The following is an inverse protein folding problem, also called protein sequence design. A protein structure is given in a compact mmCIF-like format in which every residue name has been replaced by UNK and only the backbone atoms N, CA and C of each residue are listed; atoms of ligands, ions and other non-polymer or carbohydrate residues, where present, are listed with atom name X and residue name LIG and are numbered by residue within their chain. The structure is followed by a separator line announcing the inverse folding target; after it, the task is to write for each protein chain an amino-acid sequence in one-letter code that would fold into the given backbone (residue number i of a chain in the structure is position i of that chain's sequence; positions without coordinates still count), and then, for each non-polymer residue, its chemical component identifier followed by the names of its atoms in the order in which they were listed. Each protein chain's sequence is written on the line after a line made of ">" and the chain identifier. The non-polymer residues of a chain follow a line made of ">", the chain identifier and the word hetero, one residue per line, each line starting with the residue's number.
data_IF_021390468765
#
_entry.id   IF_021390468765
#
_cell.length_a   1.000
_cell.length_b   1.000
_cell.length_c   1.000
_cell.angle_alpha   90.00
_cell.angle_beta   90.00
_cell.angle_gamma   90.00
#
_symmetry.space_group_name_H-M   'P 1'
#
loop_
_entity.id
_entity.type
_entity.pdbx_description
1 polymer ?
#
# COMPACT_ATOMS: atom_id res chain seq x y z
N UNK A 1 0.75 21.38 -36.03
CA UNK A 1 1.69 21.30 -35.65
C UNK A 1 0.98 20.95 -34.08
N UNK A 2 1.74 19.93 -33.46
CA UNK A 2 2.26 19.82 -31.99
C UNK A 2 2.79 20.85 -31.27
N UNK A 3 2.57 21.69 -30.41
CA UNK A 3 2.99 22.34 -29.28
C UNK A 3 3.66 21.47 -28.29
N UNK A 4 4.98 21.09 -28.16
CA UNK A 4 5.52 20.40 -26.99
C UNK A 4 6.11 20.97 -26.10
N UNK A 5 6.13 22.42 -26.27
CA UNK A 5 6.59 23.31 -25.37
C UNK A 5 5.56 23.21 -23.95
N UNK A 6 4.28 23.34 -24.39
CA UNK A 6 2.98 23.46 -23.71
C UNK A 6 2.76 22.37 -23.52
N UNK A 7 2.51 21.20 -23.82
CA UNK A 7 2.37 19.86 -23.72
C UNK A 7 3.70 19.61 -22.14
N UNK A 8 4.70 20.17 -22.02
CA UNK A 8 5.47 19.95 -21.16
C UNK A 8 5.15 20.81 -19.63
N UNK A 9 4.91 21.99 -19.95
CA UNK A 9 4.35 22.27 -18.90
C UNK A 9 3.10 22.39 -18.29
N UNK A 10 2.01 21.92 -19.28
CA UNK A 10 0.78 21.25 -18.58
C UNK A 10 1.25 20.11 -17.63
N UNK A 11 2.09 18.83 -18.46
CA UNK A 11 2.80 17.97 -17.20
C UNK A 11 3.49 18.30 -16.42
N UNK A 12 4.22 19.17 -16.04
CA UNK A 12 5.10 19.44 -15.26
C UNK A 12 4.11 20.56 -13.78
N UNK A 13 3.09 21.06 -14.57
CA UNK A 13 1.74 21.39 -13.53
C UNK A 13 1.16 20.32 -13.13
N UNK A 14 0.52 19.58 -13.71
CA UNK A 14 0.17 17.99 -13.52
C UNK A 14 0.39 17.02 -11.93
N UNK A 15 2.12 17.39 -12.31
CA UNK A 15 2.53 16.52 -10.97
C UNK A 15 2.83 17.64 -9.73
N UNK A 16 3.01 18.69 -10.10
CA UNK A 16 2.81 20.09 -8.99
C UNK A 16 1.56 19.34 -8.38
N UNK A 17 0.32 19.85 -8.98
CA UNK A 17 -0.78 19.73 -8.00
C UNK A 17 -1.18 18.25 -7.48
N UNK A 18 -0.87 17.17 -8.54
CA UNK A 18 -0.61 16.08 -7.46
C UNK A 18 0.02 16.14 -6.00
N UNK A 19 1.66 16.17 -6.25
CA UNK A 19 2.25 16.35 -5.23
C UNK A 19 1.43 17.19 -3.81
N UNK A 20 1.32 18.30 -3.99
CA UNK A 20 0.13 19.78 -3.42
C UNK A 20 -0.93 18.69 -2.65
N UNK A 21 -1.52 18.29 -3.42
CA UNK A 21 -2.86 17.28 -3.08
C UNK A 21 -2.82 16.05 -2.26
N UNK A 22 -1.68 15.82 -2.57
CA UNK A 22 -0.87 14.17 -1.34
C UNK A 22 -0.23 14.96 -0.40
N UNK A 23 0.32 16.17 -0.70
CA UNK A 23 1.33 17.01 0.52
C UNK A 23 0.10 17.14 1.68
N UNK A 24 -0.95 17.82 0.88
CA UNK A 24 -2.68 18.44 1.68
C UNK A 24 -3.19 17.15 2.20
N UNK A 25 -3.53 16.16 1.94
CA UNK A 25 -4.00 14.85 2.53
C UNK A 25 -3.10 14.03 3.38
N UNK A 26 -1.57 14.63 3.79
CA UNK A 26 -1.03 13.90 4.38
C UNK A 26 -0.94 14.47 5.53
N UNK A 27 -1.13 16.11 5.68
CA UNK A 27 -1.39 17.21 6.24
C UNK A 27 -2.30 16.74 6.98
N UNK A 28 -3.47 16.68 6.04
CA UNK A 28 -5.23 16.45 6.84
C UNK A 28 -5.03 15.37 7.64
N UNK A 29 -4.26 13.97 7.39
CA UNK A 29 -4.03 12.77 7.73
C UNK A 29 -3.44 13.11 9.15
N UNK A 30 -2.51 13.99 9.32
CA UNK A 30 -1.76 14.30 10.32
C UNK A 30 -2.40 15.41 11.52
N UNK A 31 -3.13 16.33 10.77
CA UNK A 31 -3.46 17.62 11.22
C UNK A 31 -4.93 17.75 11.42
N UNK A 32 -5.94 17.15 10.04
CA UNK A 32 -7.22 16.56 10.31
C UNK A 32 -7.70 15.51 11.60
N UNK A 33 -8.71 15.73 12.24
CA UNK A 33 -9.38 14.95 13.69
C UNK A 33 -8.30 14.15 13.98
N UNK A 34 -7.46 14.06 14.55
CA UNK A 34 -6.24 13.16 15.24
C UNK A 34 -8.04 12.35 16.12
N UNK A 35 -8.55 11.56 16.15
CA UNK A 35 -9.73 10.69 16.92
C UNK A 35 -8.21 10.27 18.27
N UNK A 36 -8.04 11.68 18.34
CA UNK A 36 -7.33 11.53 19.91
C UNK A 36 -8.70 11.68 21.03
N UNK A 37 -8.04 10.66 21.90
CA UNK A 37 -9.25 10.42 22.61
C UNK A 37 -9.76 11.31 23.28
N UNK A 38 -9.24 12.63 23.39
CA UNK A 38 -10.08 13.67 24.27
C UNK A 38 -10.98 14.66 23.20
N UNK A 39 -11.13 14.12 22.16
CA UNK A 39 -11.83 14.97 21.25
C UNK A 39 -13.41 14.05 20.88
N UNK A 40 -13.26 12.71 21.18
CA UNK A 40 -14.26 12.01 21.14
C UNK A 40 -15.59 12.63 22.08
N UNK A 41 -16.69 12.54 21.70
CA UNK A 41 -17.85 12.62 22.15
C UNK A 41 -18.02 11.72 22.83
N UNK A 42 -18.45 11.64 24.17
CA UNK A 42 -18.48 10.83 25.54
C UNK A 42 -19.98 10.04 24.94
N UNK A 43 -19.92 8.74 25.57
CA UNK A 43 -21.29 7.71 25.40
C UNK A 43 -21.74 8.27 25.39
N UNK A 44 -22.95 8.81 24.76
CA UNK A 44 -24.45 9.53 25.55
C UNK A 44 -24.93 11.19 24.84
N UNK A 45 -23.58 11.62 24.78
CA UNK A 45 -23.61 13.05 24.29
C UNK A 45 -23.95 13.72 23.23
N UNK A 46 -24.96 13.63 22.35
CA UNK A 46 -25.46 14.58 21.08
C UNK A 46 -24.92 13.77 19.49
N UNK A 47 -24.60 12.44 19.63
CA UNK A 47 -25.33 11.70 18.17
C UNK A 47 -25.55 10.24 18.86
N UNK A 48 -26.80 10.16 17.73
CA UNK A 48 -27.39 8.97 18.09
C UNK A 48 -26.52 7.62 17.62
N UNK A 49 -27.16 6.47 17.91
CA UNK A 49 -26.36 5.45 18.17
C UNK A 49 -26.04 5.00 16.63
N UNK A 50 -27.43 5.10 15.93
CA UNK A 50 -27.26 4.68 14.34
C UNK A 50 -25.80 5.58 13.73
N UNK A 51 -25.82 6.51 14.01
CA UNK A 51 -25.15 7.57 13.05
C UNK A 51 -23.97 7.56 13.23
N UNK A 52 -22.97 6.62 14.75
CA UNK A 52 -21.89 6.40 14.89
C UNK A 52 -21.58 5.32 14.01
N UNK A 53 -19.81 5.67 13.48
CA UNK A 53 -19.20 4.08 12.95
C UNK A 53 -18.80 3.45 13.88
N UNK A 54 -18.81 1.77 13.73
CA UNK A 54 -18.27 0.97 14.04
C UNK A 54 -17.07 0.92 14.35
N UNK A 55 -15.81 1.79 14.27
CA UNK A 55 -14.42 1.72 14.78
C UNK A 55 -14.69 3.38 15.63
N UNK A 56 -15.71 3.86 15.83
CA UNK A 56 -15.66 4.92 16.85
C UNK A 56 -16.22 4.37 18.26
N UNK A 57 -17.69 3.18 17.82
CA UNK A 57 -17.76 2.38 18.84
C UNK A 57 -16.65 1.02 19.59
N UNK A 58 -15.81 0.72 18.95
CA UNK A 58 -14.68 0.20 19.34
C UNK A 58 -13.78 1.09 20.48
N UNK A 59 -13.06 2.03 19.52
CA UNK A 59 -12.23 2.90 20.31
C UNK A 59 -12.76 3.33 21.56
N UNK A 60 -14.10 3.65 21.49
CA UNK A 60 -15.26 4.37 22.89
C UNK A 60 -15.25 2.95 24.07
N UNK A 61 -15.43 1.87 23.61
CA UNK A 61 -15.31 1.21 24.12
C UNK A 61 -14.08 0.69 24.89
N UNK A 62 -13.01 0.09 24.08
CA UNK A 62 -11.61 0.18 24.80
C UNK A 62 -11.10 1.44 25.54
N UNK A 63 -11.24 2.32 25.04
CA UNK A 63 -11.32 3.99 26.02
C UNK A 63 -11.70 3.63 27.53
N UNK A 64 -13.26 2.91 27.58
CA UNK A 64 -13.81 3.23 28.77
C UNK A 64 -13.38 1.82 29.68
N UNK A 65 -13.21 0.66 29.01
CA UNK A 65 -11.97 -0.30 29.51
C UNK A 65 -11.00 0.16 30.46
N UNK A 66 -9.73 1.03 29.33
CA UNK A 66 -8.73 1.73 29.97
C UNK A 66 -8.63 2.89 31.04
N UNK A 67 -10.20 3.79 31.15
CA UNK A 67 -10.24 4.35 32.14
C UNK A 67 -10.85 3.72 33.37
N UNK A 68 -10.76 1.93 33.55
CA UNK A 68 -11.32 1.61 34.96
C UNK A 68 -9.62 1.27 35.34
N UNK A 69 -9.66 1.44 36.41
CA UNK A 69 -8.30 1.40 36.92
C UNK A 69 -7.79 -0.48 36.83
N UNK A 70 -8.59 -1.21 36.73
CA UNK A 70 -8.46 -2.31 36.37
C UNK A 70 -8.92 -3.08 35.06
N UNK A 71 -8.59 -2.03 34.12
CA UNK A 71 -9.15 -2.54 33.04
C UNK A 71 -10.02 -3.57 32.40
N UNK A 72 -11.10 -3.37 33.09
CA UNK A 72 -12.15 -4.07 32.61
C UNK A 72 -12.22 -5.77 33.74
N UNK A 73 -10.96 -5.84 34.20
CA UNK A 73 -10.73 -7.29 34.67
C UNK A 73 -11.67 -8.40 35.69
N UNK A 74 -12.34 -7.00 36.63
CA UNK A 74 -13.26 -7.29 37.65
C UNK A 74 -14.55 -7.09 36.87
N UNK A 75 -14.39 -6.87 35.47
CA UNK A 75 -16.07 -6.79 34.81
C UNK A 75 -16.56 -7.48 34.61
N UNK A 76 -17.77 -8.25 34.58
CA UNK A 76 -17.88 -9.30 33.41
C UNK A 76 -19.16 -9.38 32.25
N UNK A 77 -18.21 -9.66 31.51
CA UNK A 77 -18.63 -9.54 29.91
C UNK A 77 -20.43 -9.68 30.01
N UNK A 78 -21.40 -8.85 29.09
CA UNK A 78 -22.92 -8.59 28.81
C UNK A 78 -22.39 -10.21 28.06
N UNK A 79 -24.12 -10.88 28.39
CA UNK A 79 -24.05 -12.11 27.78
C UNK A 79 -23.71 -11.74 26.22
N UNK A 80 -22.85 -12.41 25.49
CA UNK A 80 -23.14 -12.11 23.80
C UNK A 80 -22.56 -11.42 23.58
N UNK A 81 -22.27 -10.64 24.18
CA UNK A 81 -20.55 -9.05 23.75
C UNK A 81 -20.01 -10.20 22.63
N UNK A 82 -19.62 -9.24 21.71
CA UNK A 82 -18.41 -9.70 20.97
C UNK A 82 -17.23 -9.34 21.89
N UNK A 83 -16.38 -10.69 22.01
CA UNK A 83 -14.82 -10.31 22.51
C UNK A 83 -14.10 -9.04 21.45
N UNK A 84 -13.85 -7.95 21.87
CA UNK A 84 -12.66 -7.23 21.29
C UNK A 84 -11.52 -7.53 20.82
N UNK A 85 -11.01 -7.44 19.58
CA UNK A 85 -10.03 -8.39 19.17
C UNK A 85 -9.51 -7.18 19.14
N UNK A 86 -7.67 -6.54 20.03
CA UNK A 86 -7.15 -6.32 19.84
C UNK A 86 -6.79 -5.51 18.64
N UNK A 87 -6.52 -4.48 18.42
CA UNK A 87 -6.53 -3.11 17.82
C UNK A 87 -5.12 -3.02 17.53
N UNK A 88 -4.28 -3.76 17.29
CA UNK A 88 -2.42 -3.32 17.31
C UNK A 88 -1.98 -4.52 16.26
N UNK A 89 -0.63 -3.98 16.72
CA UNK A 89 0.11 -4.42 15.55
C UNK A 89 0.10 -6.00 14.58
N UNK A 90 -0.54 -6.54 14.58
CA UNK A 90 -0.83 -8.15 13.64
C UNK A 90 0.53 -8.55 13.11
N UNK A 91 1.56 -8.02 13.48
CA UNK A 91 2.66 -8.79 13.11
C UNK A 91 3.60 -8.20 14.19
N UNK A 92 4.27 -9.07 15.38
CA UNK A 92 5.77 -8.85 15.55
C UNK A 92 6.31 -9.24 15.14
N UNK A 93 7.19 -8.55 14.76
CA UNK A 93 8.95 -8.78 14.41
C UNK A 93 9.61 -9.67 15.63
N UNK A 94 10.05 -10.62 15.29
CA UNK A 94 11.15 -11.32 16.70
C UNK A 94 12.22 -10.04 16.70
N UNK A 95 12.58 -10.08 17.72
CA UNK A 95 14.12 -9.55 18.41
C UNK A 95 14.99 -9.62 17.31
N UNK A 96 15.78 -9.19 17.35
CA UNK A 96 17.41 -9.09 16.62
C UNK A 96 18.09 -9.97 16.71
N UNK A 97 17.97 -10.06 17.66
CA UNK A 97 19.12 -11.07 19.03
C UNK A 97 18.37 -12.27 19.01
N UNK A 98 18.33 -13.50 18.44
CA UNK A 98 17.46 -14.73 18.63
C UNK A 98 19.41 -15.35 18.45
N UNK A 99 18.77 -17.01 20.13
CA UNK A 99 19.33 -17.64 19.50
C UNK A 99 19.86 -18.53 18.00
N UNK A 100 21.18 -18.58 18.03
CA UNK A 100 21.70 -19.01 16.86
C UNK A 100 21.01 -20.46 16.54
N UNK A 101 20.77 -21.35 17.19
CA UNK A 101 19.85 -22.76 16.69
C UNK A 101 18.55 -21.95 16.03
N UNK A 102 18.18 -21.56 16.39
CA UNK A 102 16.38 -21.24 16.02
C UNK A 102 16.87 -20.38 14.72
N UNK A 103 17.75 -19.77 14.72
CA UNK A 103 17.67 -18.92 13.13
C UNK A 103 18.23 -19.78 12.12
N UNK A 104 19.28 -20.84 12.46
CA UNK A 104 19.62 -21.82 11.87
C UNK A 104 18.34 -22.73 11.52
N UNK A 105 17.60 -23.28 11.97
CA UNK A 105 16.22 -23.84 11.76
C UNK A 105 15.56 -23.05 10.94
N UNK A 106 15.21 -21.59 11.41
CA UNK A 106 14.30 -20.86 9.99
C UNK A 106 15.17 -20.81 8.85
N UNK A 107 16.62 -20.58 8.34
CA UNK A 107 17.01 -20.35 7.40
C UNK A 107 16.75 -21.90 6.65
N UNK A 108 16.85 -23.27 7.23
CA UNK A 108 17.08 -24.48 7.10
C UNK A 108 15.40 -24.91 6.02
N UNK A 109 14.20 -24.35 6.93
CA UNK A 109 12.86 -24.24 6.61
C UNK A 109 12.65 -23.41 5.52
N UNK A 110 13.24 -22.18 5.21
CA UNK A 110 13.42 -21.50 3.90
C UNK A 110 14.06 -22.57 3.03
N UNK A 111 14.66 -22.89 3.31
CA UNK A 111 15.74 -23.48 2.18
C UNK A 111 14.91 -24.68 1.67
N UNK A 112 14.40 -25.67 2.24
CA UNK A 112 13.30 -26.85 2.18
C UNK A 112 11.89 -26.00 1.63
N UNK A 113 11.71 -25.14 1.31
CA UNK A 113 10.14 -24.66 0.57
C UNK A 113 10.96 -24.20 -0.19
N UNK A 114 12.30 -23.57 -0.83
CA UNK A 114 12.77 -22.88 -2.19
C UNK A 114 13.14 -24.48 -2.84
N UNK A 115 13.58 -25.41 -1.87
CA UNK A 115 14.10 -26.78 -3.01
C UNK A 115 12.90 -27.64 -3.06
N UNK A 116 11.72 -27.62 -2.58
CA UNK A 116 10.44 -28.18 -2.56
C UNK A 116 9.87 -27.65 -4.02
N UNK A 117 9.88 -28.69 -5.09
CA UNK A 117 9.15 -28.05 -6.57
C UNK A 117 7.66 -27.82 -6.16
N UNK A 118 6.69 -27.81 -4.93
CA UNK A 118 5.93 -27.59 -4.90
C UNK A 118 5.46 -26.48 -4.07
N UNK A 119 5.05 -25.14 -4.97
CA UNK A 119 5.01 -23.63 -4.39
C UNK A 119 3.68 -24.04 -3.20
N UNK A 120 3.88 -23.52 -1.98
CA UNK A 120 2.74 -23.41 -1.02
C UNK A 120 1.77 -22.64 -1.77
N UNK A 121 0.44 -22.79 -2.25
CA UNK A 121 -0.28 -22.11 -2.54
C UNK A 121 -1.01 -21.92 -1.89
N UNK A 122 -1.21 -20.60 -1.61
CA UNK A 122 -2.52 -20.34 0.09
C UNK A 122 -3.76 -20.54 -1.11
N UNK A 123 -4.51 -21.35 -1.11
CA UNK A 123 -5.70 -22.01 -1.44
C UNK A 123 -7.10 -20.85 -1.33
N UNK A 124 -6.96 -20.63 -0.03
CA UNK A 124 -7.69 -19.11 0.24
C UNK A 124 -7.55 -17.66 -0.40
N UNK A 125 -6.25 -17.72 -0.18
CA UNK A 125 -5.79 -16.15 -1.24
C UNK A 125 -6.28 -16.46 -2.67
N UNK A 126 -5.82 -17.48 -3.27
CA UNK A 126 -5.80 -17.78 -4.63
C UNK A 126 -7.35 -17.82 -5.04
N UNK A 127 -8.38 -18.39 -3.97
CA UNK A 127 -10.05 -18.47 -4.56
C UNK A 127 -10.78 -17.42 -4.40
N UNK A 128 -10.36 -16.21 -3.15
CA UNK A 128 -10.52 -14.45 -3.00
C UNK A 128 -10.27 -13.97 -4.57
N UNK A 129 -8.79 -14.20 -4.77
CA UNK A 129 -8.08 -13.24 -6.21
C UNK A 129 -9.22 -13.69 -7.40
N UNK A 130 -9.42 -14.95 -7.57
CA UNK A 130 -10.39 -15.32 -8.25
C UNK A 130 -11.43 -14.76 -8.52
N UNK A 131 -12.38 -14.51 -7.28
CA UNK A 131 -13.50 -14.22 -7.02
C UNK A 131 -13.17 -12.43 -7.83
N UNK A 132 -12.39 -12.26 -6.93
CA UNK A 132 -12.63 -10.89 -7.25
C UNK A 132 -12.09 -10.37 -8.39
N UNK A 133 -11.34 -10.66 -9.23
CA UNK A 133 -11.14 -10.65 -10.88
C UNK A 133 -12.50 -11.16 -11.30
N UNK A 134 -13.67 -12.13 -11.18
CA UNK A 134 -14.48 -12.60 -11.61
C UNK A 134 -15.52 -11.03 -11.51
N UNK A 135 -15.50 -11.16 -10.19
CA UNK A 135 -16.64 -9.65 -9.86
C UNK A 135 -16.25 -8.33 -10.28
N UNK A 136 -14.85 -8.51 -10.74
CA UNK A 136 -14.61 -6.66 -11.47
C UNK A 136 -14.40 -7.17 -13.16
N UNK A 137 -14.51 -8.00 -13.56
CA UNK A 137 -14.98 -8.64 -14.92
C UNK A 137 -16.28 -8.48 -14.73
N UNK A 138 -17.18 -8.96 -14.04
CA UNK A 138 -18.78 -8.47 -14.53
C UNK A 138 -19.24 -7.25 -13.93
N UNK A 139 -18.93 -6.45 -13.24
CA UNK A 139 -19.06 -5.06 -13.29
C UNK A 139 -18.51 -3.86 -14.27
N UNK A 140 -17.57 -4.22 -15.00
CA UNK A 140 -17.33 -3.82 -16.01
C UNK A 140 -17.56 -4.09 -17.63
N UNK A 141 -18.98 -4.99 -17.56
CA UNK A 141 -19.06 -5.29 -18.71
C UNK A 141 -21.08 -4.70 -18.84
N UNK A 142 -21.17 -4.47 -17.33
CA UNK A 142 -22.43 -3.31 -17.26
C UNK A 142 -22.17 -2.14 -17.56
N UNK A 143 -21.47 -1.38 -17.41
CA UNK A 143 -21.71 0.27 -17.65
C UNK A 143 -20.96 0.55 -18.72
N UNK A 144 -20.51 -0.42 -19.54
CA UNK A 144 -20.03 -0.18 -21.12
C UNK A 144 -20.76 -0.80 -22.28
N UNK A 145 -21.76 0.23 -22.77
CA UNK A 145 -22.51 0.54 -24.18
C UNK A 145 -21.43 -0.31 -24.86
N UNK A 146 -22.36 -0.53 -26.14
CA UNK A 146 -21.90 -1.13 -27.48
C UNK A 146 -20.14 -0.38 -28.25
N UNK A 147 -19.46 -1.78 -27.85
CA UNK A 147 -18.01 -1.02 -27.82
C UNK A 147 -17.52 -0.95 -29.24
N UNK A 148 -18.17 0.36 -30.50
CA UNK A 148 -17.36 -0.26 -31.22
C UNK A 148 -16.00 -0.88 -31.82
N UNK A 149 -16.10 -2.04 -32.11
CA UNK A 149 -15.08 -2.99 -32.37
C UNK A 149 -14.48 -1.90 -33.58
N UNK A 150 -13.34 -1.68 -32.90
CA UNK A 150 -12.07 -1.06 -33.65
C UNK A 150 -11.57 -1.97 -34.82
N UNK A 151 -11.70 -1.35 -36.19
CA UNK A 151 -11.12 -1.96 -37.37
C UNK A 151 -10.05 -2.53 -37.15
N UNK A 152 -9.42 -3.62 -37.83
CA UNK A 152 -7.94 -4.41 -37.95
C UNK A 152 -6.75 -3.06 -38.07
N UNK A 153 -7.52 -2.62 -39.53
CA UNK A 153 -6.45 -1.01 -39.69
C UNK A 153 -6.06 -0.20 -38.29
N UNK A 154 -7.37 0.40 -37.43
CA UNK A 154 -6.96 1.05 -36.48
C UNK A 154 -6.39 0.26 -35.31
N UNK A 155 -6.31 -1.25 -35.19
CA UNK A 155 -5.49 -1.70 -34.51
C UNK A 155 -4.31 -1.90 -34.82
N UNK A 156 -3.87 -2.35 -36.26
CA UNK A 156 -2.04 -2.27 -36.92
C UNK A 156 -1.60 -0.79 -36.82
N UNK A 157 -2.39 0.02 -36.76
CA UNK A 157 -2.11 1.67 -36.85
C UNK A 157 -1.40 2.02 -35.11
N UNK A 158 -2.22 1.37 -34.18
CA UNK A 158 -2.32 1.63 -32.72
C UNK A 158 -0.69 0.77 -32.39
N UNK A 159 -0.45 -0.21 -32.99
CA UNK A 159 1.04 -0.90 -32.90
C UNK A 159 1.66 -0.53 -33.21
N UNK A 160 2.04 0.06 -34.47
CA UNK A 160 2.94 0.81 -34.95
C UNK A 160 3.07 1.88 -34.47
N UNK A 161 2.16 2.77 -34.12
CA UNK A 161 2.39 3.69 -33.46
C UNK A 161 3.27 3.60 -31.59
N UNK A 162 2.92 2.69 -31.14
CA UNK A 162 3.45 2.28 -30.20
C UNK A 162 4.53 2.09 -29.98
N UNK A 163 5.23 1.47 -30.96
CA UNK A 163 6.38 1.12 -31.40
C UNK A 163 7.42 1.64 -31.82
N UNK A 164 6.91 3.16 -32.34
CA UNK A 164 6.81 4.58 -33.13
C UNK A 164 7.94 4.95 -31.69
N UNK A 165 6.73 4.84 -30.52
CA UNK A 165 6.95 5.62 -29.51
C UNK A 165 8.46 5.15 -28.40
N UNK A 166 8.07 3.64 -28.15
CA UNK A 166 9.45 3.23 -27.61
C UNK A 166 10.75 3.11 -28.15
N UNK A 167 10.53 3.61 -29.63
CA UNK A 167 11.83 3.93 -30.33
C UNK A 167 12.72 5.12 -29.67
N UNK A 168 11.82 6.10 -29.80
CA UNK A 168 11.78 7.41 -29.49
C UNK A 168 12.57 7.50 -28.12
N UNK A 169 12.12 6.64 -27.14
CA UNK A 169 12.84 6.72 -25.69
C UNK A 169 13.83 5.99 -25.48
N UNK A 170 14.45 5.09 -26.38
CA UNK A 170 16.00 4.58 -26.52
C UNK A 170 17.00 4.47 -27.21
N UNK A 171 16.72 5.79 -27.47
CA UNK A 171 17.65 6.91 -28.96
C UNK A 171 18.40 7.65 -27.80
N UNK A 172 18.22 7.90 -26.57
CA UNK A 172 18.89 8.85 -25.76
C UNK A 172 19.68 8.07 -24.41
N UNK A 173 19.73 6.85 -24.27
CA UNK A 173 20.26 6.84 -23.31
C UNK A 173 21.28 5.42 -23.38
N UNK A 174 22.22 5.16 -24.57
CA UNK A 174 23.34 4.64 -24.65
C UNK A 174 24.81 5.80 -24.49
N UNK A 175 24.66 6.36 -24.39
CA UNK A 175 26.51 7.19 -24.31
C UNK A 175 26.58 7.88 -22.55
N UNK A 176 26.82 6.64 -21.54
CA UNK A 176 27.51 6.51 -20.44
C UNK A 176 28.36 5.39 -20.30
N UNK A 177 29.85 5.61 -20.35
CA UNK A 177 30.90 4.73 -20.67
C UNK A 177 31.13 4.19 -19.59
N UNK A 178 31.69 2.64 -19.79
CA UNK A 178 32.83 1.76 -18.76
C UNK A 178 33.97 2.60 -19.16
N UNK A 179 34.64 3.43 -18.23
CA UNK A 179 36.46 3.40 -17.95
C UNK A 179 36.41 2.84 -16.52
N UNK A 180 37.02 1.56 -16.39
CA UNK A 180 37.98 1.33 -15.56
C UNK A 180 39.22 2.14 -15.39
N UNK A 181 40.10 3.17 -14.61
CA UNK A 181 41.18 3.43 -14.44
C UNK A 181 41.52 2.60 -12.72
N UNK A 182 42.54 2.45 -12.79
CA UNK A 182 43.15 1.60 -11.42
C UNK A 182 44.11 2.53 -11.33
N UNK A 183 45.63 2.87 -10.18
CA UNK A 183 46.42 3.18 -9.80
C UNK A 183 46.27 4.67 -9.15
N UNK A 184 46.64 4.28 -8.60
CA UNK A 184 47.89 4.12 -7.35
C UNK A 184 48.78 5.92 -6.12
N UNK A 185 48.97 5.62 -5.39
CA UNK A 185 49.69 6.64 -4.54
C UNK A 185 49.18 7.70 -4.37
N UNK A 186 49.02 8.03 -2.50
CA UNK A 186 50.28 7.89 -1.79
C UNK A 186 50.59 9.40 -1.30
N UNK A 187 50.77 10.23 -0.62
CA UNK A 187 51.26 11.34 -0.22
C UNK A 187 50.88 11.59 1.32
N UNK A 188 51.57 11.29 2.59
CA UNK A 188 50.98 12.08 3.45
C UNK A 188 51.75 14.08 3.41
N UNK A 189 51.35 14.47 4.71
CA UNK A 189 51.90 15.38 5.27
C UNK A 189 50.62 16.68 5.82
N UNK A 190 50.21 16.62 6.44
CA UNK A 190 50.23 17.29 8.09
C UNK A 190 49.90 19.11 7.80
N UNK A 191 49.21 19.46 8.74
CA UNK A 191 49.42 20.72 10.33
C UNK A 191 48.41 20.63 10.60
#
# INVERSE_FOLDING_TARGET
>A
MVDYFDERQKAKRERVDKNEMQHLRNIARFKGPKISSANATPLGIGVDLNDRSRHELVNQINRARYSTASHGAFQPPIRNEKKLLKTGKHHKYEPNEVDVSGEKKKQLEILDRLSSKNNVINETRLAASQQSNQQQHANKNQNKGPKRLKSTIHRQQHFQNKLKKMKKTRGNSMKMGKQKKSRGGGRSRSS
#
